data_IF_120237560320
#
_entry.id   IF_120237560320
#
_cell.length_a   1.000
_cell.length_b   1.000
_cell.length_c   1.000
_cell.angle_alpha   90.00
_cell.angle_beta   90.00
_cell.angle_gamma   90.00
#
_symmetry.space_group_name_H-M   'P 1'
#
loop_
_entity.id
_entity.type
_entity.pdbx_description
1 polymer ?
#
# COMPACT_ATOMS: atom_id res chain seq x y z
N UNK A 1 -28.81 18.97 -25.43
CA UNK A 1 -28.81 18.91 -24.08
C UNK A 1 -27.97 19.69 -22.81
N UNK A 2 -29.01 20.61 -22.70
CA UNK A 2 -27.86 21.80 -21.91
C UNK A 2 -27.46 21.02 -20.36
N UNK A 3 -26.51 21.22 -20.08
CA UNK A 3 -25.91 20.51 -18.97
C UNK A 3 -25.42 22.05 -18.03
N UNK A 4 -26.92 21.96 -17.15
CA UNK A 4 -26.79 23.66 -16.32
C UNK A 4 -25.71 22.80 -15.02
N UNK A 5 -24.14 23.29 -15.11
CA UNK A 5 -23.71 23.12 -14.00
C UNK A 5 -23.69 24.11 -12.77
N UNK A 6 -24.33 23.57 -11.61
CA UNK A 6 -24.70 23.90 -10.57
C UNK A 6 -23.34 24.10 -10.01
N UNK A 7 -22.77 25.18 -9.57
CA UNK A 7 -21.55 25.67 -8.33
C UNK A 7 -21.98 25.44 -7.20
N UNK A 8 -21.35 24.74 -6.35
CA UNK A 8 -21.86 24.63 -4.68
C UNK A 8 -21.44 26.11 -4.11
N UNK A 9 -22.18 26.62 -3.96
CA UNK A 9 -21.79 28.19 -3.11
C UNK A 9 -21.34 27.43 -1.65
N UNK A 10 -19.81 27.98 -1.59
CA UNK A 10 -18.99 27.50 -0.75
C UNK A 10 -19.40 28.45 0.44
N UNK A 11 -20.16 27.74 1.28
CA UNK A 11 -20.23 28.76 2.47
C UNK A 11 -19.30 28.29 3.35
N UNK A 12 -18.28 29.52 3.34
CA UNK A 12 -17.15 29.67 4.65
C UNK A 12 -18.06 30.17 5.75
N UNK A 13 -18.50 29.35 6.40
CA UNK A 13 -18.43 29.37 7.86
C UNK A 13 -17.45 29.94 8.33
N UNK A 14 -17.09 30.79 8.91
CA UNK A 14 -16.36 31.49 9.18
C UNK A 14 -16.25 30.42 11.38
N UNK A 15 -14.88 30.06 10.35
CA UNK A 15 -14.45 28.65 11.51
C UNK A 15 -13.58 29.58 12.04
N UNK A 16 -14.05 30.13 13.83
CA UNK A 16 -13.58 30.99 14.63
C UNK A 16 -11.81 29.90 14.91
N UNK A 17 -10.81 30.52 14.66
CA UNK A 17 -9.79 30.00 14.81
C UNK A 17 -9.31 30.30 16.34
N UNK A 18 -9.18 28.73 17.03
CA UNK A 18 -9.19 28.47 18.24
C UNK A 18 -7.72 27.78 18.26
N UNK A 19 -7.47 27.40 20.03
CA UNK A 19 -5.78 27.08 20.03
C UNK A 19 -5.71 25.67 19.28
N UNK A 20 -5.27 25.19 18.97
CA UNK A 20 -4.13 23.79 18.78
C UNK A 20 -3.82 23.00 19.56
N UNK A 21 -5.49 21.83 19.67
CA UNK A 21 -5.10 21.17 20.91
C UNK A 21 -4.68 19.86 20.67
N UNK A 22 -4.13 18.64 21.25
CA UNK A 22 -3.91 17.40 20.90
C UNK A 22 -5.06 16.44 20.16
N UNK A 23 -6.24 16.75 20.20
CA UNK A 23 -7.28 16.37 19.44
C UNK A 23 -7.17 16.70 18.48
N UNK A 24 -6.92 18.12 18.05
CA UNK A 24 -7.21 18.77 16.58
C UNK A 24 -5.98 18.33 15.92
N UNK A 25 -4.77 18.31 16.34
CA UNK A 25 -3.85 18.07 15.90
C UNK A 25 -3.75 16.59 15.42
N UNK A 26 -4.13 15.51 16.15
CA UNK A 26 -4.58 13.78 15.79
C UNK A 26 -5.33 13.65 14.75
N UNK A 27 -6.29 14.53 14.63
CA UNK A 27 -7.69 14.17 13.86
C UNK A 27 -6.89 14.43 12.62
N UNK A 28 -5.80 15.88 12.49
CA UNK A 28 -5.71 16.39 11.32
C UNK A 28 -5.03 14.86 10.48
N UNK A 29 -4.43 13.83 11.17
CA UNK A 29 -3.83 12.82 10.29
C UNK A 29 -4.83 12.19 9.36
N UNK A 30 -6.25 12.28 9.62
CA UNK A 30 -7.54 11.80 9.01
C UNK A 30 -7.48 12.61 7.24
N UNK A 31 -7.17 14.14 7.28
CA UNK A 31 -7.24 15.29 6.50
C UNK A 31 -5.76 14.95 5.36
N UNK A 32 -4.91 14.25 5.78
CA UNK A 32 -3.91 14.00 5.28
C UNK A 32 -4.12 13.01 3.86
N UNK A 33 -3.31 14.18 2.68
CA UNK A 33 -3.55 13.23 1.40
C UNK A 33 -3.09 11.94 0.87
N UNK A 34 -1.72 12.14 2.42
CA UNK A 34 -1.71 10.61 2.41
C UNK A 34 -2.06 9.21 2.91
N UNK A 35 -3.17 9.79 3.82
CA UNK A 35 -4.10 8.69 4.58
C UNK A 35 -4.96 9.05 3.80
N UNK A 36 -5.56 9.50 2.48
CA UNK A 36 -6.54 9.26 1.74
C UNK A 36 -6.01 8.69 0.45
N UNK A 37 -5.39 9.00 0.21
CA UNK A 37 -4.30 7.78 -1.27
C UNK A 37 -4.41 6.74 -0.66
N UNK A 38 -3.85 6.24 0.90
CA UNK A 38 -3.73 4.45 1.36
C UNK A 38 -5.23 4.07 1.92
N UNK A 39 -6.43 5.21 1.70
CA UNK A 39 -7.55 4.28 2.14
C UNK A 39 -7.94 4.03 0.92
N UNK A 40 -8.06 5.25 -0.36
CA UNK A 40 -8.59 4.72 -1.55
C UNK A 40 -7.83 3.46 -2.17
N UNK A 41 -5.98 3.17 -2.10
CA UNK A 41 -5.80 1.85 -2.40
C UNK A 41 -6.45 0.31 -1.75
N UNK A 42 -7.00 0.64 -0.31
CA UNK A 42 -7.07 -0.04 0.19
C UNK A 42 -9.03 -0.64 0.15
N UNK A 43 -9.43 0.01 -0.22
CA UNK A 43 -10.74 0.55 -0.53
C UNK A 43 -10.85 -0.21 -2.14
N UNK A 44 -10.15 -0.06 -3.32
CA UNK A 44 -10.14 -0.41 -4.22
C UNK A 44 -9.73 -1.80 -4.66
N UNK A 45 -8.75 -2.46 -3.85
CA UNK A 45 -8.60 -3.75 -3.32
C UNK A 45 -9.60 -4.67 -3.01
N UNK A 46 -10.74 -3.83 -1.76
CA UNK A 46 -11.62 -4.83 -1.28
C UNK A 46 -12.70 -5.14 -1.86
N UNK A 47 -13.37 -4.98 -2.79
CA UNK A 47 -14.24 -4.99 -4.13
C UNK A 47 -13.75 -6.63 -4.74
N UNK A 48 -14.90 -7.82 -4.21
CA UNK A 48 -14.92 -8.87 -4.79
C UNK A 48 -14.63 -9.08 -6.60
N UNK A 49 -13.49 -9.97 -6.55
CA UNK A 49 -13.32 -10.04 -8.14
C UNK A 49 -14.16 -11.15 -8.74
N UNK A 50 -14.56 -11.05 -8.99
CA UNK A 50 -15.61 -12.60 -9.55
C UNK A 50 -14.31 -13.03 -10.56
N UNK A 51 -14.22 -14.27 -10.41
CA UNK A 51 -13.01 -15.06 -10.99
C UNK A 51 -13.75 -15.86 -12.25
N UNK A 52 -13.18 -15.18 -13.45
CA UNK A 52 -13.82 -15.36 -14.48
C UNK A 52 -13.06 -17.02 -14.71
N UNK A 53 -14.28 -17.74 -15.08
CA UNK A 53 -13.93 -19.22 -15.92
C UNK A 53 -13.47 -19.05 -16.92
N UNK A 54 -12.93 -18.16 -17.92
CA UNK A 54 -13.09 -18.09 -19.45
C UNK A 54 -11.54 -16.99 -19.57
N UNK A 55 -10.39 -17.50 -20.00
CA UNK A 55 -9.76 -16.51 -20.05
C UNK A 55 -10.33 -15.59 -21.44
N UNK A 56 -10.50 -16.25 -22.62
CA UNK A 56 -10.68 -15.12 -23.85
C UNK A 56 -11.60 -16.02 -24.55
N UNK A 57 -12.76 -15.17 -25.14
CA UNK A 57 -13.92 -14.87 -25.98
C UNK A 57 -13.84 -14.27 -27.40
N UNK A 58 -13.14 -15.20 -28.15
CA UNK A 58 -12.95 -14.75 -29.81
C UNK A 58 -14.00 -15.08 -30.69
N UNK A 59 -14.70 -13.96 -31.52
CA UNK A 59 -15.10 -14.29 -32.80
C UNK A 59 -14.11 -14.27 -33.91
N UNK A 60 -13.97 -16.02 -34.85
CA UNK A 60 -13.09 -16.40 -35.62
C UNK A 60 -14.43 -15.89 -36.81
N UNK A 61 -13.95 -15.26 -37.97
CA UNK A 61 -14.49 -15.63 -39.21
C UNK A 61 -13.14 -15.92 -40.24
N UNK A 62 -13.33 -16.64 -41.30
CA UNK A 62 -12.31 -17.55 -42.24
C UNK A 62 -12.94 -17.63 -43.20
N UNK A 63 -12.09 -17.21 -44.50
CA UNK A 63 -12.79 -17.13 -46.11
C UNK A 63 -12.03 -18.68 -46.55
N UNK A 64 -12.67 -19.44 -46.82
CA UNK A 64 -11.61 -20.08 -47.60
C UNK A 64 -10.77 -20.36 -49.35
N UNK A 65 -9.55 -19.98 -49.04
CA UNK A 65 -8.88 -19.61 -50.39
C UNK A 65 -10.05 -18.46 -51.25
N UNK A 66 -9.84 -16.78 -50.69
CA UNK A 66 -10.33 -16.14 -51.23
C UNK A 66 -11.82 -16.47 -52.22
N UNK A 67 -12.37 -17.89 -51.83
CA UNK A 67 -13.56 -18.24 -52.76
C UNK A 67 -14.68 -17.57 -51.87
N UNK A 68 -15.41 -16.72 -52.45
CA UNK A 68 -16.79 -16.47 -51.63
C UNK A 68 -17.83 -17.71 -51.33
N UNK A 69 -17.27 -19.06 -51.73
CA UNK A 69 -18.05 -19.75 -52.04
C UNK A 69 -17.99 -20.80 -50.73
N UNK A 70 -17.12 -20.69 -49.19
CA UNK A 70 -17.15 -20.95 -47.54
C UNK A 70 -17.03 -20.09 -46.80
N UNK A 71 -17.59 -19.74 -45.93
CA UNK A 71 -17.92 -19.11 -44.77
C UNK A 71 -17.46 -19.66 -43.41
N UNK A 72 -16.38 -19.72 -42.64
CA UNK A 72 -16.74 -20.37 -41.49
C UNK A 72 -16.63 -19.20 -40.52
N UNK A 73 -17.55 -19.69 -39.31
CA UNK A 73 -17.79 -18.65 -38.25
C UNK A 73 -17.48 -19.33 -37.06
N UNK A 74 -16.41 -19.17 -35.98
CA UNK A 74 -16.34 -19.72 -35.13
C UNK A 74 -16.47 -18.44 -34.14
N UNK A 75 -17.37 -19.22 -32.61
CA UNK A 75 -16.92 -18.59 -31.46
C UNK A 75 -16.11 -19.46 -30.75
N UNK A 76 -14.66 -19.05 -30.48
CA UNK A 76 -13.94 -19.67 -29.84
C UNK A 76 -13.78 -18.89 -28.07
N UNK A 77 -14.00 -19.76 -26.89
CA UNK A 77 -14.09 -19.89 -25.96
C UNK A 77 -12.87 -20.63 -25.13
N UNK A 78 -11.43 -19.65 -24.75
CA UNK A 78 -10.39 -20.31 -23.99
C UNK A 78 -10.99 -20.36 -22.98
N UNK A 79 -11.27 -21.65 -22.26
CA UNK A 79 -11.00 -21.82 -19.95
C UNK A 79 -9.58 -21.32 -20.04
N UNK A 80 -10.11 -20.75 -18.32
CA UNK A 80 -8.50 -20.70 -17.43
C UNK A 80 -7.96 -22.02 -17.15
N UNK A 81 -6.44 -21.90 -17.38
CA UNK A 81 -5.49 -23.09 -16.88
C UNK A 81 -6.41 -23.94 -15.75
N UNK A 82 -6.29 -24.91 -15.55
CA UNK A 82 -6.51 -25.59 -14.66
C UNK A 82 -6.12 -24.93 -12.75
N UNK A 83 -6.53 -24.72 -11.87
CA UNK A 83 -6.18 -24.34 -10.62
C UNK A 83 -5.50 -22.45 -11.03
N UNK A 84 -5.64 -22.08 -12.08
CA UNK A 84 -5.31 -20.43 -12.05
C UNK A 84 -6.47 -19.67 -11.46
N UNK A 85 -7.98 -19.86 -11.87
CA UNK A 85 -8.76 -19.59 -10.95
C UNK A 85 -8.75 -19.57 -9.20
N UNK A 86 -8.35 -20.41 -9.02
CA UNK A 86 -8.19 -20.85 -7.50
C UNK A 86 -6.97 -19.46 -7.22
N UNK A 87 -5.87 -20.02 -7.73
CA UNK A 87 -5.28 -18.72 -7.32
C UNK A 87 -4.89 -17.48 -7.57
N UNK A 88 -5.97 -17.21 -9.02
CA UNK A 88 -6.17 -15.59 -8.74
C UNK A 88 -7.35 -15.09 -7.52
N UNK A 89 -7.96 -15.95 -7.56
CA UNK A 89 -8.82 -15.69 -6.04
C UNK A 89 -7.74 -15.67 -4.51
N UNK A 90 -7.38 -16.43 -4.91
CA UNK A 90 -5.96 -16.71 -3.61
C UNK A 90 -5.19 -14.96 -3.75
N UNK A 91 -4.81 -15.14 -4.64
CA UNK A 91 -3.97 -14.01 -4.99
C UNK A 91 -4.96 -12.43 -4.98
N UNK A 92 -5.56 -12.51 -5.27
CA UNK A 92 -6.65 -10.94 -5.05
C UNK A 92 -7.06 -10.80 -3.14
N UNK A 93 -7.03 -11.92 -2.50
CA UNK A 93 -7.26 -11.75 -1.11
C UNK A 93 -6.21 -11.51 -0.57
N UNK A 94 -4.59 -12.49 -0.73
CA UNK A 94 -3.90 -11.91 -0.36
C UNK A 94 -3.54 -10.31 -0.73
N UNK A 95 -3.37 -9.74 -1.49
CA UNK A 95 -3.26 -8.11 -1.76
C UNK A 95 -4.11 -7.50 -1.59
N UNK A 96 -5.73 -8.40 -1.16
CA UNK A 96 -6.60 -7.19 0.17
C UNK A 96 -5.84 -6.98 1.30
N UNK A 97 -5.54 -8.04 2.10
CA UNK A 97 -4.91 -8.41 3.00
C UNK A 97 -4.17 -7.79 3.52
N UNK A 98 -3.08 -7.50 2.28
CA UNK A 98 -1.60 -6.86 2.39
C UNK A 98 -1.99 -5.28 2.27
N UNK A 99 -2.90 -5.10 1.28
CA UNK A 99 -2.93 -3.33 1.19
C UNK A 99 -3.73 -2.63 2.33
N UNK A 100 -5.07 -3.99 3.40
CA UNK A 100 -5.23 -3.25 4.52
C UNK A 100 -4.51 -3.36 5.63
N UNK A 101 -3.27 -3.79 5.65
CA UNK A 101 -2.15 -3.89 6.57
C UNK A 101 -1.92 -2.66 6.21
N UNK A 102 -1.16 -2.43 5.14
CA UNK A 102 -0.26 -1.21 4.80
C UNK A 102 -0.93 0.13 4.85
N UNK A 103 -2.45 -0.20 5.15
CA UNK A 103 -3.48 1.40 5.49
C UNK A 103 -3.00 1.51 6.84
N UNK A 104 -2.80 0.12 7.49
CA UNK A 104 -2.87 0.68 9.11
C UNK A 104 -1.38 1.02 9.30
N UNK A 105 -0.44 0.60 8.62
CA UNK A 105 0.88 0.98 8.52
C UNK A 105 1.41 2.60 8.45
N UNK A 106 0.69 2.95 7.29
CA UNK A 106 0.37 4.51 7.00
C UNK A 106 0.19 5.66 7.69
N UNK A 107 -1.35 4.88 8.18
CA UNK A 107 -2.03 4.88 9.57
C UNK A 107 -1.00 5.37 10.77
N UNK A 108 -0.41 4.36 11.33
CA UNK A 108 0.49 4.18 12.26
C UNK A 108 1.87 5.80 11.68
N UNK A 109 2.25 5.32 10.86
CA UNK A 109 3.62 6.62 10.34
C UNK A 109 2.51 8.22 10.53
N UNK A 110 1.61 8.56 9.96
CA UNK A 110 1.05 9.59 10.12
C UNK A 110 0.49 10.08 11.42
N UNK A 111 0.26 9.13 12.49
CA UNK A 111 -0.11 9.58 13.79
C UNK A 111 1.53 9.67 14.99
N UNK A 112 1.98 8.82 14.62
CA UNK A 112 3.43 9.09 14.73
C UNK A 112 4.05 10.67 14.35
N UNK A 113 4.16 10.91 13.24
CA UNK A 113 4.35 12.48 12.48
C UNK A 113 3.66 13.54 13.30
N UNK A 114 2.60 13.40 13.99
CA UNK A 114 2.06 13.94 14.29
C UNK A 114 2.12 14.10 15.85
N UNK A 115 2.36 13.18 16.58
CA UNK A 115 2.66 13.12 18.28
C UNK A 115 4.48 13.74 18.41
N UNK A 116 5.25 12.86 17.68
CA UNK A 116 6.77 13.55 17.26
C UNK A 116 6.43 15.22 17.35
N UNK A 117 5.99 15.66 16.47
CA UNK A 117 5.89 16.88 16.62
C UNK A 117 5.26 17.99 17.67
N UNK A 118 4.22 17.20 18.38
CA UNK A 118 3.80 17.67 19.42
C UNK A 118 5.00 17.38 20.91
N UNK A 119 5.07 16.56 20.84
CA UNK A 119 6.37 15.78 22.17
C UNK A 119 7.34 17.23 21.68
N UNK A 120 8.07 16.95 20.42
CA UNK A 120 8.97 18.15 20.21
C UNK A 120 8.61 19.36 20.69
N UNK A 121 7.94 19.77 20.08
CA UNK A 121 7.14 21.16 20.73
C UNK A 121 6.96 21.52 21.99
N UNK A 122 6.18 20.71 22.83
CA UNK A 122 6.16 20.80 24.26
C UNK A 122 7.25 20.72 24.86
N UNK A 123 8.29 20.15 24.50
CA UNK A 123 9.37 19.60 25.32
C UNK A 123 10.57 21.02 25.03
N UNK A 124 10.39 20.99 23.83
CA UNK A 124 11.18 22.51 23.27
C UNK A 124 10.86 23.66 24.16
N UNK A 125 9.23 23.68 24.42
CA UNK A 125 8.74 24.82 25.22
C UNK A 125 9.28 25.41 26.56
N UNK A 126 9.15 24.01 27.23
CA UNK A 126 9.90 23.69 28.50
C UNK A 126 11.57 23.83 28.65
N UNK A 127 11.99 23.29 27.56
CA UNK A 127 13.51 24.14 27.70
C UNK A 127 14.25 25.24 27.19
N UNK A 128 13.03 26.14 26.87
CA UNK A 128 13.15 27.44 26.24
C UNK A 128 12.76 28.12 27.29
N UNK A 129 11.89 27.97 28.31
CA UNK A 129 11.69 28.32 29.39
C UNK A 129 12.99 28.55 30.86
N UNK A 130 13.05 27.39 30.48
CA UNK A 130 15.11 26.57 31.66
C UNK A 130 15.84 27.66 31.47
N UNK A 131 16.23 28.18 29.75
CA UNK A 131 16.53 28.68 29.41
C UNK A 131 16.54 29.93 29.80
N UNK A 132 15.56 30.47 29.65
CA UNK A 132 15.26 32.04 30.23
C UNK A 132 15.84 32.15 31.33
N UNK A 133 15.49 31.65 32.46
CA UNK A 133 15.46 31.18 34.19
C UNK A 133 17.47 31.64 33.74
N UNK A 134 18.03 30.47 33.12
CA UNK A 134 19.78 30.61 33.41
C UNK A 134 20.00 31.98 32.93
N UNK A 135 19.58 32.36 31.30
CA UNK A 135 20.15 33.87 31.41
C UNK A 135 19.75 34.48 32.26
N UNK A 136 18.73 35.10 32.96
CA UNK A 136 18.66 35.52 34.26
C UNK A 136 19.41 35.57 35.39
N UNK A 137 19.82 34.06 35.86
CA UNK A 137 20.40 34.01 36.64
C UNK A 137 22.29 34.29 36.61
N UNK A 138 22.70 33.94 35.30
CA UNK A 138 23.70 34.33 34.54
C UNK A 138 23.89 35.90 34.55
N UNK A 139 22.86 36.62 33.90
CA UNK A 139 22.90 38.45 33.89
C UNK A 139 22.99 38.74 35.34
N UNK A 140 22.60 38.34 36.12
CA UNK A 140 22.10 38.96 37.56
C UNK A 140 23.85 38.51 38.32
N UNK A 141 24.34 37.56 38.38
CA UNK A 141 26.03 36.69 38.11
C UNK A 141 26.98 37.97 37.49
N UNK A 142 26.45 38.00 36.27
CA UNK A 142 27.48 39.52 35.64
C UNK A 142 27.48 40.59 36.67
N UNK A 143 25.77 40.88 37.40
CA UNK A 143 26.12 42.29 37.63
C UNK A 143 26.72 42.12 39.13
N UNK A 144 26.35 41.17 39.86
CA UNK A 144 27.22 40.70 41.24
C UNK A 144 28.74 41.01 41.02
N UNK A 145 29.44 40.16 40.03
CA UNK A 145 30.69 40.48 39.52
C UNK A 145 31.60 42.02 38.95
N UNK A 146 30.55 42.43 38.71
CA UNK A 146 30.94 43.46 38.03
C UNK A 146 30.72 44.60 39.82
N UNK A 147 29.89 44.46 40.06
CA UNK A 147 29.85 45.38 41.27
C UNK A 147 31.56 45.23 42.53
N UNK A 148 31.96 43.68 42.86
CA UNK A 148 32.62 43.05 42.81
C UNK A 148 34.41 43.54 42.54
N UNK A 149 34.11 44.02 41.00
CA UNK A 149 35.44 44.29 40.51
C UNK A 149 36.31 45.17 41.23
N UNK A 150 36.09 46.38 42.14
CA UNK A 150 37.20 46.99 42.93
C UNK A 150 37.41 46.23 44.09
N UNK A 151 37.26 44.72 44.29
CA UNK A 151 37.44 43.84 45.48
C UNK A 151 38.81 42.99 45.60
N UNK A 152 39.25 43.09 46.53
CA UNK A 152 40.68 42.20 46.51
C UNK A 152 40.44 40.63 46.08
N UNK A 153 38.97 40.45 46.20
CA UNK A 153 38.59 38.80 45.98
C UNK A 153 37.81 38.38 44.25
N UNK A 154 38.12 39.36 43.38
CA UNK A 154 37.94 39.46 42.27
C UNK A 154 38.35 39.07 41.37
N UNK A 155 37.95 37.97 40.53
CA UNK A 155 37.96 36.93 39.64
C UNK A 155 38.16 37.91 38.03
N UNK A 156 38.98 38.37 37.54
CA UNK A 156 37.88 38.57 35.72
C UNK A 156 38.06 37.23 35.14
N UNK A 157 38.48 36.37 35.16
CA UNK A 157 37.96 34.79 34.93
C UNK A 157 36.95 34.48 34.70
N UNK A 158 36.11 34.48 36.61
CA UNK A 158 34.90 34.16 36.93
C UNK A 158 33.74 35.38 35.67
N UNK A 159 34.16 36.44 35.41
CA UNK A 159 33.48 37.24 34.86
C UNK A 159 33.43 37.17 33.34
N UNK A 160 34.42 36.65 32.32
CA UNK A 160 34.89 35.64 30.99
C UNK A 160 33.76 35.04 31.33
N UNK A 161 34.13 34.32 31.95
CA UNK A 161 33.78 32.52 31.59
C UNK A 161 31.94 32.84 32.03
N UNK A 162 31.56 33.59 32.75
CA UNK A 162 29.91 34.10 33.46
C UNK A 162 29.22 34.88 31.52
N UNK A 163 30.16 35.88 31.16
CA UNK A 163 30.07 36.63 29.83
C UNK A 163 29.90 35.62 28.98
N UNK A 164 30.52 34.56 28.57
CA UNK A 164 30.70 33.14 27.31
C UNK A 164 29.39 32.86 27.49
N UNK A 165 29.00 32.31 28.68
CA UNK A 165 28.06 31.27 28.92
C UNK A 165 26.66 31.95 28.81
N UNK A 166 26.79 33.16 29.16
CA UNK A 166 25.43 34.46 28.80
C UNK A 166 25.12 34.48 27.13
N UNK A 167 26.47 34.33 26.56
CA UNK A 167 26.84 34.65 24.86
C UNK A 167 25.74 32.96 24.57
N UNK A 168 26.19 31.93 25.22
CA UNK A 168 25.80 30.60 24.77
C UNK A 168 24.20 30.50 25.00
N UNK A 169 23.96 30.58 26.30
CA UNK A 169 22.37 30.92 26.70
C UNK A 169 21.54 31.30 25.97
N UNK A 170 22.30 33.05 25.25
CA UNK A 170 20.94 33.28 24.06
C UNK A 170 21.22 32.92 23.22
N UNK A 171 22.58 32.52 22.56
CA UNK A 171 22.43 31.84 20.99
C UNK A 171 21.46 30.54 21.44
N UNK A 172 21.55 29.54 22.15
CA UNK A 172 20.29 28.33 22.63
C UNK A 172 18.83 29.16 22.40
N UNK A 173 18.23 30.17 22.73
CA UNK A 173 17.22 30.79 23.10
C UNK A 173 16.60 31.11 21.65
N UNK A 174 17.51 31.83 20.72
CA UNK A 174 17.44 32.00 19.31
C UNK A 174 17.43 30.94 18.53
N UNK A 175 17.79 29.17 18.70
CA UNK A 175 18.12 28.06 18.07
C UNK A 175 16.36 28.07 18.79
N UNK A 176 16.15 27.84 19.83
CA UNK A 176 15.21 27.08 20.42
C UNK A 176 13.75 27.93 19.38
N UNK A 177 14.19 29.22 19.82
CA UNK A 177 12.57 30.27 19.28
C UNK A 177 12.61 30.20 18.04
N UNK A 178 13.71 29.57 16.89
CA UNK A 178 13.34 29.03 15.50
C UNK A 178 12.91 27.91 15.13
N UNK A 179 13.64 26.77 16.17
CA UNK A 179 13.05 25.09 16.13
C UNK A 179 10.90 25.59 16.56
N UNK A 180 11.02 26.23 17.48
CA UNK A 180 9.45 26.02 17.77
C UNK A 180 8.96 26.94 16.46
N UNK A 181 9.04 27.58 16.39
CA UNK A 181 8.59 28.61 15.11
C UNK A 181 8.69 27.66 13.68
N UNK A 182 9.44 26.88 13.39
CA UNK A 182 9.46 26.09 12.66
C UNK A 182 8.19 24.85 12.99
N UNK A 183 8.26 24.24 14.16
CA UNK A 183 7.23 22.78 14.54
C UNK A 183 5.67 23.84 14.50
N UNK A 184 5.64 25.26 14.70
CA UNK A 184 4.31 25.69 14.16
C UNK A 184 3.81 25.60 12.96
N UNK A 185 5.08 25.95 12.39
CA UNK A 185 4.73 26.49 10.57
C UNK A 185 4.26 24.75 10.22
N UNK A 186 4.62 23.95 10.89
CA UNK A 186 4.41 22.55 10.34
C UNK A 186 3.11 22.11 10.61
N UNK A 187 2.80 22.43 11.86
CA UNK A 187 1.16 21.98 12.24
C UNK A 187 0.44 22.80 11.41
N UNK A 188 1.00 24.00 11.31
CA UNK A 188 -0.31 24.88 10.11
C UNK A 188 -0.56 24.16 9.23
N UNK A 189 0.71 23.93 7.85
CA UNK A 189 0.16 22.69 7.44
C UNK A 189 -0.66 21.57 7.29
N UNK A 190 -1.18 20.96 8.76
CA UNK A 190 -2.18 19.90 9.00
C UNK A 190 -3.11 20.73 9.16
N UNK A 191 -3.15 21.73 10.30
CA UNK A 191 -4.20 22.53 10.96
C UNK A 191 -3.89 23.84 10.86
N UNK A 192 -4.59 24.55 9.21
CA UNK A 192 -4.41 25.82 8.78
C UNK A 192 -4.91 26.72 9.85
N UNK A 193 -6.02 26.75 10.99
CA UNK A 193 -6.90 27.62 11.40
C UNK A 193 -6.80 27.42 12.90
N UNK A 194 -5.34 27.93 13.30
CA UNK A 194 -5.12 27.94 14.61
C UNK A 194 -4.27 29.31 14.93
N UNK A 195 -4.72 30.07 15.95
CA UNK A 195 -4.25 31.14 16.23
C UNK A 195 -2.72 30.87 17.44
N UNK A 196 -3.16 29.84 17.97
CA UNK A 196 -2.08 29.65 19.15
C UNK A 196 -1.80 28.16 19.48
N UNK A 197 -0.91 28.10 20.17
CA UNK A 197 -0.70 26.04 20.25
C UNK A 197 -0.48 25.57 21.81
N UNK A 198 -1.40 25.33 22.07
CA UNK A 198 -2.53 24.54 23.49
C UNK A 198 -1.68 23.20 23.96
N UNK A 199 -0.46 22.78 23.51
CA UNK A 199 -1.02 21.50 23.68
C UNK A 199 -0.47 21.35 25.34
N UNK A 200 -0.83 20.84 26.45
CA UNK A 200 -0.95 20.35 27.45
C UNK A 200 0.28 19.16 27.85
N UNK A 201 0.90 19.25 28.35
CA UNK A 201 1.51 18.17 29.04
C UNK A 201 0.84 17.25 30.12
N UNK A 202 -0.16 17.55 30.01
CA UNK A 202 -0.92 16.39 31.04
C UNK A 202 -1.58 15.37 30.45
N UNK A 203 -1.44 15.58 28.76
CA UNK A 203 -1.94 14.46 27.81
C UNK A 203 -0.92 13.20 27.62
N UNK A 204 0.35 13.56 28.12
CA UNK A 204 1.58 12.94 27.88
C UNK A 204 1.56 11.74 29.65
N UNK A 205 1.57 10.41 28.65
CA UNK A 205 1.84 9.89 30.33
C UNK A 205 2.97 9.87 31.21
N UNK A 206 3.37 9.77 32.42
CA UNK A 206 4.34 9.82 33.37
C UNK A 206 5.08 8.79 33.16
N UNK A 207 6.58 9.36 33.89
CA UNK A 207 7.37 8.39 33.69
C UNK A 207 7.28 6.97 34.26
N UNK A 208 6.29 7.64 35.19
CA UNK A 208 5.81 5.84 36.28
C UNK A 208 4.88 5.23 35.27
N UNK A 209 3.54 5.65 34.80
CA UNK A 209 2.96 5.14 34.31
C UNK A 209 3.67 4.59 32.88
N UNK A 210 4.72 4.73 32.14
CA UNK A 210 5.29 4.05 31.11
C UNK A 210 6.67 2.79 31.76
N UNK A 211 6.85 3.05 32.79
CA UNK A 211 7.50 2.08 33.09
C UNK A 211 6.69 0.66 33.95
N UNK A 212 5.88 0.96 34.34
CA UNK A 212 4.60 0.22 34.45
C UNK A 212 4.05 -0.54 33.50
N UNK A 213 3.96 0.43 32.35
CA UNK A 213 2.91 -0.60 31.26
C UNK A 213 4.28 -1.31 30.23
N UNK A 214 5.81 -0.85 30.59
CA UNK A 214 6.73 -1.28 29.97
C UNK A 214 7.27 -2.66 30.19
N UNK A 215 7.30 -2.51 31.55
CA UNK A 215 7.48 -3.84 32.81
C UNK A 215 7.36 -5.03 32.29
N UNK A 216 5.77 -5.48 31.36
CA UNK A 216 5.31 -6.78 30.87
C UNK A 216 6.04 -7.12 29.58
N UNK A 217 6.63 -6.19 28.97
CA UNK A 217 7.17 -6.45 27.77
C UNK A 217 6.03 -6.09 26.71
N UNK A 218 6.03 -5.79 25.87
CA UNK A 218 5.19 -5.98 24.47
C UNK A 218 5.41 -6.68 23.44
N UNK A 219 4.21 -7.48 23.71
CA UNK A 219 4.49 -8.56 22.44
C UNK A 219 3.76 -8.13 21.76
N UNK A 220 4.52 -8.82 20.54
CA UNK A 220 4.55 -8.51 18.79
C UNK A 220 3.23 -9.82 18.73
N UNK A 221 2.30 -9.82 18.03
CA UNK A 221 1.34 -10.49 17.48
C UNK A 221 0.93 -10.24 16.21
N UNK A 222 0.18 -11.23 15.29
CA UNK A 222 -0.22 -11.02 13.88
C UNK A 222 -0.72 -10.21 13.54
N UNK A 223 -1.15 -9.44 14.62
CA UNK A 223 -2.66 -8.50 14.22
C UNK A 223 -1.64 -7.19 13.72
N UNK A 224 -0.29 -7.21 14.34
CA UNK A 224 0.25 -6.38 13.94
C UNK A 224 0.11 -5.52 12.61
N UNK A 225 -0.18 -4.25 12.57
CA UNK A 225 0.18 -3.96 10.94
C UNK A 225 1.14 -4.51 10.41
N UNK A 226 2.52 -4.24 10.84
CA UNK A 226 3.72 -4.82 10.06
C UNK A 226 4.04 -6.22 10.05
N UNK A 227 3.30 -6.94 10.75
CA UNK A 227 3.61 -8.79 10.33
C UNK A 227 2.58 -8.93 9.97
N UNK A 228 1.37 -8.05 9.78
CA UNK A 228 -0.18 -8.50 9.00
C UNK A 228 0.56 -8.19 7.33
N UNK A 229 1.31 -7.39 7.20
CA UNK A 229 1.63 -6.80 5.50
C UNK A 229 2.98 -7.43 5.73
N UNK A 230 4.03 -8.18 6.35
CA UNK A 230 4.74 -9.45 5.83
C UNK A 230 4.06 -10.24 5.54
N UNK A 231 3.10 -10.71 6.15
CA UNK A 231 2.29 -12.12 6.34
C UNK A 231 1.33 -11.61 4.71
N UNK A 232 0.66 -11.02 4.40
CA UNK A 232 0.32 -10.36 3.16
C UNK A 232 1.37 -10.46 1.96
N UNK A 233 2.65 -9.78 2.33
CA UNK A 233 3.51 -9.97 0.99
C UNK A 233 3.50 -11.66 0.76
N UNK A 234 4.11 -12.36 1.52
CA UNK A 234 4.33 -13.52 1.88
C UNK A 234 3.01 -14.47 0.79
N UNK A 235 1.37 -14.28 1.60
CA UNK A 235 0.71 -14.89 0.79
C UNK A 235 0.35 -14.42 -0.85
N UNK A 236 0.59 -13.40 -1.22
CA UNK A 236 0.56 -13.03 -3.02
C UNK A 236 1.48 -13.34 -2.95
N UNK A 237 2.94 -13.79 -2.96
CA UNK A 237 4.11 -13.98 -3.51
C UNK A 237 4.26 -15.80 -3.64
N UNK A 238 3.16 -16.41 -2.63
CA UNK A 238 3.18 -17.83 -2.77
C UNK A 238 1.84 -17.87 -3.98
N UNK A 239 1.03 -17.30 -3.85
CA UNK A 239 -0.73 -16.85 -4.93
C UNK A 239 0.20 -16.44 -6.22
N UNK A 240 0.99 -15.63 -6.58
CA UNK A 240 1.76 -15.64 -7.32
C UNK A 240 2.19 -16.72 -8.33
N UNK A 241 3.26 -17.22 -7.41
CA UNK A 241 3.79 -18.90 -7.87
C UNK A 241 3.11 -19.68 -8.52
N UNK A 242 1.42 -19.75 -7.42
CA UNK A 242 0.89 -21.07 -7.87
C UNK A 242 0.18 -20.30 -9.16
N UNK A 243 -0.05 -19.37 -9.32
CA UNK A 243 -0.82 -18.70 -10.60
C UNK A 243 -0.11 -18.77 -11.79
N UNK A 244 1.60 -18.90 -11.96
CA UNK A 244 2.23 -19.16 -12.86
C UNK A 244 2.54 -20.37 -12.88
N UNK A 245 2.74 -21.56 -12.28
CA UNK A 245 2.22 -22.75 -12.21
C UNK A 245 0.95 -23.43 -13.03
N UNK A 246 0.32 -22.80 -12.39
CA UNK A 246 -1.23 -22.98 -13.01
C UNK A 246 -1.44 -22.66 -14.34
N UNK A 247 -0.84 -21.23 -14.82
CA UNK A 247 -0.56 -20.97 -16.58
C UNK A 247 -0.10 -21.76 -17.12
N UNK A 248 1.12 -23.15 -16.80
CA UNK A 248 1.66 -23.92 -17.61
C UNK A 248 0.37 -25.73 -17.59
N UNK A 249 -0.88 -25.29 -16.97
CA UNK A 249 -1.75 -26.69 -16.85
C UNK A 249 -2.75 -26.03 -17.64
N UNK A 250 -2.12 -25.46 -18.97
CA UNK A 250 -3.17 -25.55 -19.87
C UNK A 250 -3.36 -26.63 -21.04
N UNK A 251 -4.40 -27.51 -20.52
CA UNK A 251 -4.70 -28.42 -21.08
C UNK A 251 -5.92 -28.32 -22.23
N UNK A 252 -6.57 -27.79 -21.97
CA UNK A 252 -7.69 -27.03 -23.12
C UNK A 252 -7.34 -25.96 -23.61
N UNK A 253 -6.76 -25.85 -24.90
CA UNK A 253 -6.76 -25.00 -25.69
C UNK A 253 -7.68 -23.81 -26.11
N UNK A 254 -8.61 -24.06 -26.64
CA UNK A 254 -9.84 -23.79 -26.35
C UNK A 254 -11.13 -24.67 -26.72
N UNK A 255 -12.32 -24.50 -26.79
CA UNK A 255 -13.54 -24.84 -27.33
C UNK A 255 -14.11 -23.85 -27.78
N UNK A 256 -14.50 -24.43 -29.08
CA UNK A 256 -14.99 -23.78 -30.12
C UNK A 256 -16.73 -24.51 -30.85
N UNK A 257 -17.65 -23.59 -30.90
CA UNK A 257 -18.90 -23.35 -31.40
C UNK A 257 -18.70 -22.92 -32.88
N UNK A 258 -18.66 -23.46 -34.07
CA UNK A 258 -19.35 -22.84 -35.68
C UNK A 258 -20.04 -23.51 -36.47
N UNK A 259 -20.34 -22.22 -37.51
CA UNK A 259 -20.84 -22.41 -38.32
C UNK A 259 -20.46 -22.49 -39.85
N UNK A 260 -20.67 -23.19 -40.51
CA UNK A 260 -20.06 -23.42 -41.82
C UNK A 260 -21.20 -22.90 -42.80
N UNK A 261 -21.32 -21.79 -43.68
CA UNK A 261 -22.10 -21.61 -44.90
C UNK A 261 -21.43 -22.25 -45.79
N UNK A 262 -21.55 -22.83 -46.54
CA UNK A 262 -21.25 -23.06 -48.02
C UNK A 262 -22.04 -22.49 -49.14
N UNK A 263 -21.88 -21.46 -50.18
CA UNK A 263 -22.68 -20.44 -51.16
C UNK A 263 -22.14 -21.42 -52.01
N UNK A 264 -21.91 -22.57 -52.32
CA UNK A 264 -21.71 -23.07 -53.33
C UNK A 264 -22.73 -23.20 -54.77
N UNK A 265 -23.73 -23.80 -54.08
CA UNK A 265 -25.66 -23.57 -54.54
C UNK A 265 -25.12 -22.61 -56.09
N UNK A 266 -24.69 -21.34 -55.52
CA UNK A 266 -25.37 -20.23 -56.85
C UNK A 266 -24.18 -20.63 -58.06
N UNK A 267 -23.18 -21.26 -58.00
CA UNK A 267 -21.87 -21.43 -59.37
C UNK A 267 -22.18 -23.12 -59.82
N UNK A 268 -22.22 -23.79 -59.22
CA UNK A 268 -22.96 -24.93 -59.77
C UNK A 268 -24.36 -25.06 -60.47
N UNK A 269 -25.13 -23.94 -59.92
CA UNK A 269 -26.77 -23.61 -60.63
C UNK A 269 -26.51 -23.19 -62.23
N UNK A 270 -25.24 -21.92 -62.15
CA UNK A 270 -24.63 -21.80 -63.26
C UNK A 270 -24.19 -22.80 -64.19
N UNK A 271 -23.27 -23.69 -63.66
CA UNK A 271 -22.61 -24.56 -64.45
C UNK A 271 -23.64 -25.57 -65.01
N UNK A 272 -24.83 -25.92 -64.50
CA UNK A 272 -25.73 -26.77 -64.81
C UNK A 272 -26.73 -26.33 -66.48
N UNK A 273 -26.95 -24.45 -66.41
CA UNK A 273 -27.64 -23.59 -67.16
C UNK A 273 -26.21 -23.70 -68.57
N UNK A 274 -24.85 -23.65 -68.23
CA UNK A 274 -23.95 -23.87 -69.10
C UNK A 274 -23.74 -25.28 -69.57
N UNK A 275 -24.08 -26.32 -69.05
CA UNK A 275 -24.01 -27.55 -69.79
C UNK A 275 -25.80 -27.46 -70.50
N UNK A 276 -26.58 -26.44 -70.26
CA UNK A 276 -28.24 -27.16 -71.02
C UNK A 276 -28.07 -26.02 -72.18
N UNK A 277 -26.97 -25.04 -72.41
CA UNK A 277 -26.97 -24.34 -72.93
C UNK A 277 -26.28 -24.77 -74.23
N UNK A 278 -24.76 -25.63 -73.92
CA UNK A 278 -24.22 -26.23 -75.11
C UNK A 278 -24.60 -27.49 -75.38
N UNK A 279 -26.04 -28.59 -75.24
CA UNK A 279 -26.82 -29.24 -75.13
C UNK A 279 -27.82 -29.11 -75.87
N UNK A 280 -28.64 -27.58 -76.23
CA UNK A 280 -29.87 -27.84 -76.15
C UNK A 280 -30.96 -27.39 -75.67
N UNK A 281 -31.94 -27.16 -75.88
CA UNK A 281 -33.49 -27.94 -74.93
C UNK A 281 -33.75 -29.58 -75.25
N UNK A 282 -32.83 -30.00 -74.96
CA UNK A 282 -33.26 -31.66 -74.64
C UNK A 282 -33.54 -32.17 -73.71
N UNK A 283 -34.52 -33.17 -73.27
CA UNK A 283 -34.60 -33.37 -71.72
C UNK A 283 -33.33 -34.26 -71.48
N UNK A 284 -32.81 -34.33 -70.59
CA UNK A 284 -32.09 -35.25 -69.75
C UNK A 284 -31.97 -36.51 -69.00
N UNK A 285 -31.88 -37.76 -69.35
CA UNK A 285 -32.70 -38.59 -68.05
C UNK A 285 -30.61 -38.44 -67.07
N UNK A 286 -31.11 -38.71 -65.89
CA UNK A 286 -29.59 -38.73 -65.51
C UNK A 286 -29.75 -40.97 -65.34
N UNK A 287 -28.51 -41.21 -66.07
CA UNK A 287 -28.16 -42.70 -66.10
C UNK A 287 -26.76 -42.60 -64.82
N UNK A 288 -27.04 -43.68 -64.03
CA UNK A 288 -26.24 -44.03 -63.11
C UNK A 288 -25.10 -44.52 -63.20
N UNK A 289 -24.11 -44.00 -63.52
CA UNK A 289 -22.41 -44.43 -63.76
C UNK A 289 -21.89 -45.02 -62.65
N UNK A 290 -21.87 -45.89 -61.97
CA UNK A 290 -21.27 -46.23 -61.08
C UNK A 290 -21.52 -45.60 -59.71
N UNK A 291 -20.51 -46.34 -58.60
CA UNK A 291 -20.97 -45.59 -57.66
C UNK A 291 -19.84 -44.05 -57.31
N UNK A 292 -19.35 -43.28 -57.98
CA UNK A 292 -18.90 -42.15 -57.87
C UNK A 292 -20.00 -40.99 -57.74
N UNK A 293 -20.25 -40.15 -56.15
CA UNK A 293 -21.08 -39.31 -56.09
C UNK A 293 -20.46 -38.21 -56.59
N UNK A 294 -19.63 -37.96 -57.90
CA UNK A 294 -19.19 -36.49 -58.48
C UNK A 294 -19.63 -36.55 -59.96
N UNK A 295 -19.70 -37.87 -60.42
CA UNK A 295 -20.20 -38.15 -62.14
C UNK A 295 -21.59 -38.75 -62.82
N UNK A 296 -22.45 -37.73 -63.24
CA UNK A 296 -23.37 -38.16 -63.15
C UNK A 296 -23.05 -38.47 -64.97
N UNK A 297 -23.53 -39.56 -65.78
CA UNK A 297 -23.90 -39.33 -67.48
C UNK A 297 -25.10 -39.20 -67.80
N UNK A 298 -25.10 -38.14 -68.60
CA UNK A 298 -26.59 -37.85 -69.15
C UNK A 298 -26.44 -38.47 -70.62
N UNK A 299 -27.96 -38.67 -70.91
CA UNK A 299 -27.78 -39.40 -72.08
C UNK A 299 -28.99 -38.54 -72.97
N UNK A 300 -29.07 -38.07 -74.28
CA UNK A 300 -30.09 -37.46 -74.82
C UNK A 300 -30.97 -38.23 -75.74
N UNK A 301 -32.26 -37.89 -74.58
CA UNK A 301 -33.29 -39.19 -74.79
C UNK A 301 -34.27 -38.75 -76.75
N UNK A 302 -33.92 -37.64 -76.61
CA UNK A 302 -35.01 -37.08 -78.59
C UNK A 302 -34.20 -36.44 -79.74
N UNK A 303 -34.16 -36.35 -80.53
CA UNK A 303 -33.62 -35.67 -81.28
C UNK A 303 -32.38 -36.70 -82.57
N UNK A 304 -32.48 -37.92 -81.74
CA UNK A 304 -31.48 -38.86 -82.95
C UNK A 304 -31.77 -39.05 -83.96
N UNK A 305 -31.48 -38.90 -85.23
CA UNK A 305 -31.52 -39.36 -86.47
C UNK A 305 -30.62 -40.27 -86.89
N UNK A 306 -31.16 -41.74 -87.41
CA UNK A 306 -31.01 -42.88 -87.88
C UNK A 306 -29.00 -43.15 -88.31
N UNK A 307 -28.67 -41.99 -88.51
CA UNK A 307 -27.20 -41.28 -89.01
C UNK A 307 -26.17 -41.16 -87.70
N UNK A 308 -26.68 -40.65 -86.59
CA UNK A 308 -25.63 -40.93 -85.45
C UNK A 308 -25.99 -40.79 -84.45
N UNK A 309 -25.38 -41.92 -83.78
CA UNK A 309 -25.76 -43.15 -82.96
C UNK A 309 -26.16 -42.45 -81.94
N UNK A 310 -26.94 -42.43 -80.94
CA UNK A 310 -28.01 -41.90 -79.93
C UNK A 310 -26.94 -42.36 -78.83
N UNK A 311 -26.21 -42.31 -78.70
CA UNK A 311 -25.12 -43.13 -77.54
C UNK A 311 -24.43 -41.78 -77.23
N UNK A 312 -24.18 -40.63 -77.73
CA UNK A 312 -24.02 -39.59 -76.86
C UNK A 312 -23.58 -39.39 -75.57
N UNK A 313 -23.38 -39.73 -74.61
CA UNK A 313 -22.90 -39.91 -73.37
C UNK A 313 -21.97 -38.79 -72.92
N UNK A 314 -22.82 -37.99 -72.44
CA UNK A 314 -21.44 -36.48 -71.50
C UNK A 314 -21.52 -36.93 -70.18
N UNK A 315 -20.58 -36.72 -69.56
CA UNK A 315 -20.34 -37.43 -68.49
C UNK A 315 -20.00 -35.40 -67.90
N UNK A 316 -20.84 -35.07 -67.45
CA UNK A 316 -21.02 -34.02 -66.13
C UNK A 316 -20.56 -34.12 -64.91
N UNK A 317 -20.00 -33.59 -64.66
CA UNK A 317 -19.32 -33.67 -63.16
C UNK A 317 -20.67 -32.69 -62.97
N UNK A 318 -21.15 -33.31 -61.87
CA UNK A 318 -22.44 -32.67 -61.14
C UNK A 318 -21.73 -32.95 -59.40
N UNK A 319 -21.73 -32.01 -59.02
CA UNK A 319 -21.53 -32.15 -57.24
C UNK A 319 -22.34 -32.44 -56.92
N UNK A 320 -22.45 -33.54 -56.11
CA UNK A 320 -23.12 -34.30 -55.46
C UNK A 320 -24.89 -33.62 -54.68
N UNK A 321 -25.74 -33.59 -55.20
CA UNK A 321 -26.93 -33.00 -55.33
C UNK A 321 -27.55 -33.22 -53.66
N UNK A 322 -27.54 -34.72 -53.00
CA UNK A 322 -27.70 -35.02 -51.66
C UNK A 322 -26.56 -34.51 -50.78
N UNK A 323 -25.67 -34.14 -51.06
CA UNK A 323 -24.70 -33.39 -49.34
C UNK A 323 -25.05 -32.06 -49.67
N UNK A 324 -25.56 -31.47 -50.67
CA UNK A 324 -26.38 -29.71 -50.24
C UNK A 324 -26.85 -30.18 -49.03
N UNK A 325 -27.64 -30.97 -48.99
CA UNK A 325 -28.26 -30.64 -47.50
C UNK A 325 -27.31 -30.75 -46.02
N UNK A 326 -26.37 -30.80 -46.38
CA UNK A 326 -25.07 -30.78 -45.19
C UNK A 326 -24.35 -29.94 -45.39
N UNK A 327 -24.71 -28.82 -46.51
CA UNK A 327 -23.43 -27.97 -46.80
C UNK A 327 -23.31 -26.67 -45.50
N UNK A 328 -24.42 -26.57 -44.85
CA UNK A 328 -24.42 -25.57 -43.75
C UNK A 328 -24.21 -26.65 -42.67
N UNK A 329 -23.08 -26.52 -41.76
CA UNK A 329 -22.92 -27.65 -40.37
C UNK A 329 -22.39 -26.75 -39.84
N UNK A 330 -23.20 -26.78 -38.37
CA UNK A 330 -22.93 -26.85 -37.22
C UNK A 330 -21.60 -27.70 -36.78
N UNK A 331 -20.29 -26.90 -36.41
CA UNK A 331 -18.91 -27.63 -35.39
C UNK A 331 -18.93 -27.66 -34.50
N UNK A 332 -18.23 -28.44 -33.45
CA UNK A 332 -17.38 -28.16 -32.21
C UNK A 332 -16.07 -28.36 -32.11
N UNK A 333 -14.96 -27.41 -31.86
CA UNK A 333 -13.96 -28.10 -31.92
C UNK A 333 -13.45 -27.99 -30.58
N UNK A 334 -12.64 -29.25 -30.26
CA UNK A 334 -12.04 -29.32 -29.25
C UNK A 334 -10.61 -29.40 -29.13
N UNK A 335 -9.39 -28.32 -28.84
CA UNK A 335 -8.24 -28.49 -29.13
C UNK A 335 -7.82 -28.70 -27.72
N UNK A 336 -6.91 -29.84 -27.74
CA UNK A 336 -6.20 -30.64 -26.57
C UNK A 336 -4.81 -30.14 -26.60
N UNK A 337 -4.23 -29.11 -25.34
CA UNK A 337 -2.97 -29.49 -25.48
C UNK A 337 -1.99 -30.78 -24.54
N UNK A 338 -1.03 -31.13 -25.33
CA UNK A 338 -1.16 -32.91 -24.65
C UNK A 338 0.84 -32.90 -24.17
N UNK A 339 0.66 -32.61 -22.72
CA UNK A 339 2.14 -31.95 -22.14
C UNK A 339 3.26 -33.14 -22.23
N UNK A 340 3.62 -33.72 -23.79
CA UNK A 340 4.43 -34.62 -23.72
C UNK A 340 5.94 -34.23 -23.44
N UNK A 341 5.85 -33.01 -23.43
CA UNK A 341 7.85 -32.55 -23.49
C UNK A 341 7.77 -31.73 -22.14
N UNK A 342 6.20 -31.40 -21.28
CA UNK A 342 6.30 -30.56 -19.91
C UNK A 342 6.21 -31.41 -18.74
N UNK A 343 7.66 -32.22 -17.97
CA UNK A 343 7.19 -32.34 -16.63
C UNK A 343 7.15 -31.74 -15.89
N UNK A 344 5.96 -31.92 -15.46
CA UNK A 344 5.20 -30.74 -14.04
C UNK A 344 5.92 -30.83 -12.79
N UNK A 345 7.30 -31.55 -12.95
CA UNK A 345 8.18 -31.35 -11.46
C UNK A 345 8.79 -30.19 -11.75
N UNK A 346 9.35 -29.63 -12.68
CA UNK A 346 10.17 -27.99 -12.99
C UNK A 346 9.45 -27.09 -12.12
N UNK A 347 7.95 -27.18 -12.74
CA UNK A 347 6.78 -26.41 -12.16
C UNK A 347 6.42 -26.58 -10.58
N UNK A 348 6.38 -28.07 -10.04
CA UNK A 348 6.10 -28.15 -8.62
C UNK A 348 7.52 -27.53 -7.95
N UNK A 349 8.40 -27.97 -8.05
CA UNK A 349 9.90 -27.83 -7.94
C UNK A 349 9.93 -26.21 -7.73
N UNK A 350 9.14 -24.91 -8.53
CA UNK A 350 10.00 -23.90 -8.57
C UNK A 350 8.54 -23.34 -7.25
N UNK A 351 7.41 -24.04 -7.43
CA UNK A 351 6.26 -23.42 -6.58
C UNK A 351 6.93 -23.63 -5.05
N UNK A 352 7.48 -24.74 -4.79
CA UNK A 352 8.27 -25.23 -3.56
C UNK A 352 9.24 -24.24 -3.02
N UNK A 353 10.11 -24.03 -4.38
CA UNK A 353 11.31 -22.74 -3.60
C UNK A 353 10.79 -21.91 -3.14
N UNK A 354 9.70 -20.98 -4.21
CA UNK A 354 8.92 -20.28 -4.18
C UNK A 354 8.49 -20.05 -2.65
N UNK A 355 7.55 -20.95 -2.14
CA UNK A 355 7.10 -20.62 -1.13
C UNK A 355 8.00 -21.00 -0.02
N UNK A 356 9.20 -22.06 0.32
CA UNK A 356 10.45 -21.65 1.03
C UNK A 356 10.90 -20.27 1.35
N UNK A 357 11.27 -19.53 -0.11
CA UNK A 357 11.77 -18.43 -0.55
C UNK A 357 10.88 -17.38 0.41
N UNK A 358 9.57 -17.35 0.09
CA UNK A 358 8.40 -16.24 0.91
C UNK A 358 8.47 -16.65 2.43
N UNK A 359 8.24 -18.19 2.81
CA UNK A 359 8.25 -18.08 4.18
C UNK A 359 9.52 -17.65 5.13
N UNK A 360 10.62 -18.11 4.72
CA UNK A 360 12.11 -17.76 4.98
C UNK A 360 12.14 -15.77 5.25
N UNK A 361 11.54 -15.29 4.00
CA UNK A 361 11.48 -13.77 4.09
C UNK A 361 10.78 -13.28 5.05
N UNK A 362 9.29 -13.65 5.42
CA UNK A 362 8.07 -13.40 6.45
C UNK A 362 9.01 -13.69 7.48
N UNK A 363 9.64 -15.40 8.13
CA UNK A 363 10.06 -15.35 9.53
C UNK A 363 11.22 -14.36 9.84
N UNK A 364 12.21 -13.93 8.67
CA UNK A 364 13.08 -13.19 9.08
C UNK A 364 12.42 -11.30 9.00
N UNK A 365 11.19 -10.99 8.76
CA UNK A 365 10.54 -9.77 8.79
C UNK A 365 9.88 -9.49 10.07
N UNK A 366 9.18 -11.02 10.73
CA UNK A 366 8.98 -11.27 11.54
C UNK A 366 9.96 -11.22 12.88
N UNK A 367 11.27 -11.97 12.95
CA UNK A 367 12.23 -11.82 14.03
C UNK A 367 12.78 -10.47 13.91
N UNK A 368 12.77 -9.17 12.54
CA UNK A 368 13.15 -8.05 13.13
C UNK A 368 12.50 -7.31 13.60
N UNK A 369 11.02 -7.31 13.14
CA UNK A 369 10.18 -6.98 14.21
C UNK A 369 10.42 -6.78 15.63
N UNK A 370 10.70 -8.05 15.92
CA UNK A 370 10.14 -8.27 17.48
C UNK A 370 11.73 -8.24 18.09
N UNK A 371 12.61 -8.16 17.25
CA UNK A 371 14.11 -7.45 17.69
C UNK A 371 14.29 -5.79 18.05
N UNK A 372 13.67 -5.07 17.15
CA UNK A 372 13.49 -3.89 17.12
C UNK A 372 12.47 -3.29 18.15
N UNK A 373 11.49 -4.08 18.34
CA UNK A 373 10.05 -3.96 19.65
C UNK A 373 10.94 -4.23 21.15
N UNK A 374 11.69 -5.77 21.29
CA UNK A 374 12.45 -5.57 21.92
C UNK A 374 13.41 -4.92 22.38
N UNK A 375 14.01 -4.34 21.86
CA UNK A 375 15.38 -3.45 21.61
C UNK A 375 14.70 -2.16 22.08
N UNK A 376 13.47 -1.55 21.46
CA UNK A 376 13.30 -0.18 22.02
C UNK A 376 12.67 -0.38 23.12
N UNK A 377 11.57 -1.49 23.72
CA UNK A 377 11.22 -1.21 24.95
C UNK A 377 12.46 -1.38 26.40
N UNK A 378 13.36 -1.65 25.76
CA UNK A 378 14.90 -1.69 26.96
C UNK A 378 15.18 -0.67 26.57
N UNK A 379 15.42 -0.14 25.94
CA UNK A 379 16.07 1.54 25.44
C UNK A 379 15.62 2.68 26.44
N UNK A 380 14.24 2.34 25.95
CA UNK A 380 13.13 3.20 26.95
C UNK A 380 13.12 3.38 28.52
N UNK A 381 12.68 1.66 29.16
CA UNK A 381 13.05 1.75 30.36
C UNK A 381 14.83 2.12 30.91
N UNK A 382 15.92 1.71 30.20
CA UNK A 382 16.98 2.37 30.37
C UNK A 382 17.10 3.57 30.48
N UNK A 383 16.12 4.77 29.77
CA UNK A 383 16.13 5.87 30.11
C UNK A 383 15.78 6.10 30.81
N UNK A 384 14.46 5.31 31.18
CA UNK A 384 13.41 5.67 32.36
C UNK A 384 14.24 6.17 33.83
N UNK A 385 14.91 4.70 33.54
CA UNK A 385 15.79 4.83 34.61
C UNK A 385 16.94 6.02 34.94
N UNK A 386 17.75 5.78 33.83
CA UNK A 386 18.72 7.31 34.01
C UNK A 386 17.69 8.64 34.50
N UNK A 387 16.73 8.76 34.07
CA UNK A 387 15.84 9.37 34.29
C UNK A 387 15.01 9.79 36.08
N UNK A 388 14.94 8.27 36.16
CA UNK A 388 15.02 8.89 37.85
C UNK A 388 16.18 8.67 38.65
N UNK A 389 17.05 8.28 38.36
CA UNK A 389 18.45 8.84 39.20
C UNK A 389 18.67 10.21 39.20
N UNK A 390 18.00 11.19 37.55
CA UNK A 390 18.58 12.43 37.62
C UNK A 390 17.75 13.32 38.27
N UNK A 391 16.13 13.00 38.41
CA UNK A 391 15.18 13.32 38.99
C UNK A 391 15.34 13.36 40.95
N UNK A 392 16.09 12.59 41.19
CA UNK A 392 16.12 12.29 42.34
C UNK A 392 17.57 13.39 42.83
N UNK A 393 18.45 13.71 42.05
CA UNK A 393 19.71 14.36 41.97
C UNK A 393 18.75 15.87 42.17
N UNK A 394 17.81 16.10 41.30
CA UNK A 394 17.01 17.68 40.99
C UNK A 394 16.20 17.93 42.43
N UNK A 395 15.54 16.94 42.83
CA UNK A 395 15.13 16.60 43.94
C UNK A 395 16.28 17.03 45.27
N UNK A 396 16.66 16.26 45.56
CA UNK A 396 18.03 16.86 46.59
C UNK A 396 18.46 17.94 46.56
N UNK A 397 19.08 18.49 45.27
CA UNK A 397 19.35 19.87 44.93
C UNK A 397 18.38 20.88 44.95
N UNK A 398 17.15 20.28 44.10
CA UNK A 398 16.28 21.76 44.31
C UNK A 398 14.93 21.80 45.80
N UNK A 399 15.15 20.44 46.42
CA UNK A 399 14.86 20.95 47.92
C UNK A 399 14.47 22.36 48.30
N UNK A 400 13.65 22.85 48.73
CA UNK A 400 13.88 24.19 49.67
C UNK A 400 14.90 24.43 50.90
N UNK A 401 14.77 23.06 51.45
CA UNK A 401 16.03 22.54 52.47
C UNK A 401 17.22 23.48 52.10
N UNK A 402 17.99 22.50 50.54
CA UNK A 402 18.98 22.80 50.56
C UNK A 402 19.52 24.01 50.40
N UNK A 403 18.86 24.16 49.60
CA UNK A 403 18.75 25.89 48.88
C UNK A 403 18.47 26.97 50.25
N UNK A 404 18.01 26.41 51.37
CA UNK A 404 17.74 27.30 52.12
C UNK A 404 18.55 27.49 53.24
N UNK A 405 19.14 25.77 53.80
CA UNK A 405 20.08 25.67 54.52
C UNK A 405 21.89 26.34 53.86
N UNK A 406 21.65 26.30 52.32
CA UNK A 406 22.95 26.99 51.74
C UNK A 406 22.70 28.38 51.88
N UNK A 407 21.75 29.01 51.63
CA UNK A 407 21.36 30.42 51.90
C UNK A 407 21.95 30.91 53.21
N UNK A 408 21.44 29.95 54.11
CA UNK A 408 21.93 30.38 55.39
C UNK A 408 23.11 30.20 55.79
N UNK A 409 23.92 29.35 55.01
CA UNK A 409 25.34 28.94 55.64
C UNK A 409 26.23 29.50 54.89
N UNK A 410 25.96 29.97 53.51
CA UNK A 410 27.00 31.00 52.74
C UNK A 410 26.98 32.30 52.78
N UNK A 411 26.86 32.85 53.69
CA UNK A 411 26.86 34.09 54.44
C UNK A 411 26.01 34.97 53.39
N UNK A 412 27.19 36.36 53.49
CA UNK A 412 26.56 37.40 52.49
C UNK A 412 27.11 37.12 50.81
N UNK A 413 27.33 36.00 50.58
CA UNK A 413 28.15 36.00 49.20
C UNK A 413 27.13 35.14 48.02
N UNK A 414 26.53 36.30 47.31
CA UNK A 414 25.29 36.26 46.06
C UNK A 414 25.52 35.60 45.47
N UNK A 415 27.09 35.09 45.04
CA UNK A 415 27.87 34.17 43.99
C UNK A 415 27.46 33.03 44.23
N UNK A 416 27.31 32.53 45.49
CA UNK A 416 27.23 31.02 45.38
C UNK A 416 26.11 30.98 45.24
N UNK A 417 24.46 31.75 45.87
CA UNK A 417 23.63 31.22 45.71
C UNK A 417 22.84 30.90 44.44
N UNK A 418 23.90 32.45 43.23
CA UNK A 418 23.36 32.12 41.86
C UNK A 418 23.95 30.68 41.36
N UNK A 419 25.08 30.32 41.71
CA UNK A 419 26.25 29.53 41.44
C UNK A 419 24.93 27.99 41.63
N UNK A 420 24.87 27.92 42.46
CA UNK A 420 23.64 26.87 43.08
C UNK A 420 22.24 27.02 42.35
N UNK A 421 22.15 28.14 42.09
CA UNK A 421 20.30 27.93 41.37
C UNK A 421 20.92 27.81 40.04
N UNK A 422 21.82 28.04 39.54
CA UNK A 422 22.74 27.99 37.99
C UNK A 422 22.91 26.42 37.77
N UNK A 423 23.31 25.57 39.28
CA UNK A 423 23.32 23.89 38.73
C UNK A 423 21.88 23.23 38.98
N UNK A 424 21.26 23.82 39.61
CA UNK A 424 19.77 23.24 39.96
C UNK A 424 18.76 23.44 38.61
N UNK A 425 18.95 24.45 37.41
CA UNK A 425 18.76 24.62 36.34
C UNK A 425 18.99 23.54 35.42
N UNK A 426 20.31 23.87 35.23
CA UNK A 426 20.92 22.76 34.49
C UNK A 426 20.61 21.01 34.60
N UNK A 427 20.57 21.02 36.26
CA UNK A 427 20.16 19.75 35.87
C UNK A 427 18.64 19.59 35.70
N UNK A 428 17.74 20.60 36.26
CA UNK A 428 16.28 20.46 35.63
C UNK A 428 16.61 20.38 34.07
N UNK A 429 17.57 20.79 33.33
CA UNK A 429 17.44 20.98 31.75
C UNK A 429 17.86 19.24 31.68
N UNK A 430 18.65 19.27 31.70
CA UNK A 430 18.82 17.47 31.40
C UNK A 430 17.66 16.35 32.06
N UNK A 431 16.94 16.58 32.88
CA UNK A 431 16.24 15.95 33.29
C UNK A 431 15.35 16.17 32.14
N UNK A 432 14.48 17.33 31.96
CA UNK A 432 13.91 17.49 30.36
C UNK A 432 14.27 16.77 29.13
N UNK A 433 15.52 17.22 29.07
CA UNK A 433 16.40 16.27 27.56
C UNK A 433 16.40 14.93 27.99
N UNK A 434 16.15 13.66 28.61
CA UNK A 434 16.09 12.46 28.79
C UNK A 434 14.43 12.42 29.06
N UNK A 435 13.55 12.94 29.40
CA UNK A 435 12.10 13.38 29.37
C UNK A 435 11.51 13.24 27.86
N UNK A 436 11.98 13.89 26.93
CA UNK A 436 11.93 14.07 25.51
C UNK A 436 12.79 12.83 24.54
N UNK A 437 14.14 12.53 25.27
CA UNK A 437 14.59 11.00 24.62
C UNK A 437 13.64 9.64 25.00
N UNK A 438 13.22 9.85 26.05
CA UNK A 438 12.15 8.47 26.42
C UNK A 438 10.92 8.92 25.20
N UNK A 439 10.61 9.56 25.31
CA UNK A 439 9.06 9.98 24.43
C UNK A 439 9.33 9.89 23.12
N UNK A 440 10.22 10.31 22.64
CA UNK A 440 11.17 9.79 21.13
C UNK A 440 11.46 8.25 21.14
N UNK A 441 11.49 7.75 22.07
CA UNK A 441 11.58 6.26 21.45
C UNK A 441 10.53 5.36 21.81
N UNK A 442 10.03 5.93 22.84
CA UNK A 442 8.30 5.09 23.11
C UNK A 442 7.46 5.37 22.00
N UNK A 443 7.55 6.64 21.25
CA UNK A 443 6.72 6.95 20.21
C UNK A 443 7.34 5.87 18.68
N UNK A 444 8.72 6.18 18.76
CA UNK A 444 8.95 5.03 17.65
C UNK A 444 8.25 3.52 18.02
N UNK A 445 8.76 3.02 19.24
CA UNK A 445 7.82 1.69 19.87
C UNK A 445 6.59 1.61 19.60
N UNK A 446 5.79 2.26 20.07
CA UNK A 446 4.43 2.34 19.46
C UNK A 446 4.23 2.36 18.38
N UNK A 447 4.76 2.92 17.05
CA UNK A 447 4.89 2.65 15.64
C UNK A 447 4.99 1.73 15.41
N UNK A 448 6.55 1.01 15.27
CA UNK A 448 6.86 -0.83 15.22
C UNK A 448 5.81 -1.57 15.80
N UNK A 449 5.25 -1.39 17.45
CA UNK A 449 4.25 -2.18 17.28
C UNK A 449 2.66 -2.25 17.32
N UNK A 450 2.87 -1.11 16.09
CA UNK A 450 1.15 -1.00 15.58
C UNK A 450 0.04 -0.37 16.25
N UNK A 451 0.05 0.44 17.52
CA UNK A 451 0.01 0.61 18.45
C UNK A 451 -0.83 1.73 17.89
N UNK A 452 -0.56 2.52 17.83
CA UNK A 452 -0.76 3.90 16.64
C UNK A 452 -2.00 3.47 15.86
N UNK A 453 -1.91 2.67 14.96
CA UNK A 453 -2.60 1.88 14.17
C UNK A 453 -4.77 1.74 14.66
N UNK A 454 -4.33 1.11 16.20
CA UNK A 454 -5.97 1.18 16.47
C UNK A 454 -6.66 2.34 16.68
N UNK A 455 -8.01 2.24 16.16
CA UNK A 455 -9.27 3.02 15.52
C UNK A 455 -10.01 3.38 16.67
N UNK A 456 -9.94 2.83 17.70
CA UNK A 456 -10.52 3.35 18.91
C UNK A 456 -10.24 4.11 20.12
N UNK A 457 -8.61 4.15 19.56
CA UNK A 457 -8.09 4.88 20.71
C UNK A 457 -7.99 6.93 21.44
N UNK A 458 -8.42 7.23 21.93
CA UNK A 458 -8.73 8.32 22.24
C UNK A 458 -7.35 9.06 23.07
N UNK A 459 -6.63 8.41 23.32
CA UNK A 459 -4.80 8.94 23.71
C UNK A 459 -4.12 8.00 23.36
N UNK A 460 -3.14 7.42 22.35
CA UNK A 460 -2.54 6.43 21.74
C UNK A 460 -1.37 6.37 22.81
N UNK A 461 -0.90 7.59 23.51
CA UNK A 461 0.14 7.18 24.41
C UNK A 461 0.07 6.84 25.66
N UNK A 462 -1.56 7.03 25.72
CA UNK A 462 -1.51 6.13 27.52
C UNK A 462 -2.10 5.20 27.40
N UNK A 463 -2.92 4.89 26.25
CA UNK A 463 -3.94 3.87 26.25
C UNK A 463 -3.20 2.27 25.49
N UNK A 464 -2.27 3.12 25.20
CA UNK A 464 -1.39 2.06 24.18
C UNK A 464 -1.20 0.62 24.21
N UNK A 465 -0.84 0.40 25.70
CA UNK A 465 -0.08 -0.47 26.29
C UNK A 465 -1.11 -1.07 27.68
N UNK A 466 -2.27 -0.66 27.81
CA UNK A 466 -3.66 -1.29 28.58
C UNK A 466 -4.42 -2.39 28.32
#
# INVERSE_FOLDING_TARGET
MKRIFALPALLSAAVFAGPLTWDKLVESAKNDPRYEAAQKRSEATSGERNTKLWDKLELRYQLDGFSFAKHDFELRMTPKPFGESSADKERADAVRDYEKARFGVERSLLLYDRYERGVRYVMRKKINEINKQLLQVNTDRVEVLHLKSGSATFNPEDLMSTLEKSASIKAELLSDSTALRDAELKMKIWVPDFDEVELDSSFLPTMDELAQNLSNGVEVNENFPLVAMARGKRDSEVAQAKQDVSKGRDYISHIGIGYSLRIESLMEKNKRLEARDVWGTGDYSPTVAGDSSYLKTFQKESGCTAIMGCDATVDVLIPDYDNRKTADKFFVNLAFRLPFFDSGKDSDLKLQVAKLDAESDYLADVRDINQKVARLTEEVLALIGQWKVQKEFVEQVGASGFMEQFARNAGSDPLLLLRAKESALESDMKAVKLEYDIFARYLELLNYAGILARENSVNHLREALK
#
